data_IF_626992026979
#
_entry.id   IF_626992026979
#
_cell.length_a   1.000
_cell.length_b   1.000
_cell.length_c   1.000
_cell.angle_alpha   90.00
_cell.angle_beta   90.00
_cell.angle_gamma   90.00
#
_symmetry.space_group_name_H-M   'P 1'
#
loop_
_entity.id
_entity.type
_entity.pdbx_description
1 polymer ?
#
# COMPACT_ATOMS: atom_id res chain seq x y z
N UNK A 1 0.77 35.50 -0.46
CA UNK A 1 0.70 33.62 -0.59
C UNK A 1 0.50 32.61 -0.09
N UNK A 2 -0.61 31.74 0.39
CA UNK A 2 -0.70 30.96 1.44
C UNK A 2 0.36 29.84 1.45
N UNK A 3 0.98 29.60 1.70
CA UNK A 3 2.09 28.13 1.82
C UNK A 3 1.61 26.73 1.92
N UNK A 4 1.10 26.18 0.98
CA UNK A 4 0.36 24.73 1.52
C UNK A 4 1.65 23.93 1.95
N UNK A 5 0.67 23.58 3.36
CA UNK A 5 1.96 22.61 4.29
C UNK A 5 2.13 21.40 3.45
N UNK A 6 1.68 20.70 2.31
CA UNK A 6 1.64 19.82 1.80
C UNK A 6 2.77 19.87 0.75
N UNK A 7 2.96 20.89 -0.13
CA UNK A 7 4.18 21.32 -0.91
C UNK A 7 5.08 21.70 -0.33
N UNK A 8 5.48 22.12 1.22
CA UNK A 8 6.48 22.35 1.52
C UNK A 8 7.09 20.67 1.94
N UNK A 9 6.40 20.08 2.87
CA UNK A 9 6.47 18.77 2.84
C UNK A 9 6.83 17.66 1.88
N UNK A 10 6.10 18.07 0.71
CA UNK A 10 6.88 17.25 -0.59
C UNK A 10 8.06 17.99 -1.53
N UNK A 11 8.80 19.35 -0.87
CA UNK A 11 9.65 19.54 -1.44
C UNK A 11 11.12 19.32 -1.14
N UNK A 12 10.99 18.80 0.39
CA UNK A 12 12.00 17.82 0.82
C UNK A 12 12.36 16.71 -0.07
N UNK A 13 13.47 16.04 -0.56
CA UNK A 13 13.59 14.66 -1.09
C UNK A 13 13.59 13.79 0.06
N UNK A 14 13.71 13.65 1.46
CA UNK A 14 13.69 13.00 1.82
C UNK A 14 12.36 12.26 2.92
N UNK A 15 11.60 13.08 2.64
CA UNK A 15 10.29 12.97 2.82
C UNK A 15 9.64 12.52 2.16
N UNK A 16 9.69 12.45 0.20
CA UNK A 16 9.09 11.92 -0.70
C UNK A 16 9.96 10.88 -0.59
N UNK A 17 11.03 10.39 -0.16
CA UNK A 17 11.66 8.93 -0.12
C UNK A 17 10.76 7.84 1.12
N UNK A 18 10.57 8.08 2.22
CA UNK A 18 10.07 8.05 3.37
C UNK A 18 8.52 7.56 2.71
N UNK A 19 7.92 8.60 2.42
CA UNK A 19 6.60 8.15 1.91
C UNK A 19 6.51 7.53 0.57
N UNK A 20 8.00 7.19 -0.59
CA UNK A 20 7.73 6.17 -1.52
C UNK A 20 7.78 4.92 -0.44
N UNK A 21 8.55 4.70 0.42
CA UNK A 21 8.78 3.41 1.02
C UNK A 21 7.56 3.11 2.19
N UNK A 22 6.99 3.82 2.65
CA UNK A 22 5.90 3.23 3.00
C UNK A 22 4.64 2.90 2.29
N UNK A 23 4.19 3.36 1.21
CA UNK A 23 3.37 3.50 -0.06
C UNK A 23 4.18 2.05 -0.43
N UNK A 24 5.12 1.66 -0.53
CA UNK A 24 5.83 0.50 -1.36
C UNK A 24 5.27 -1.09 -0.24
N UNK A 25 5.73 -0.49 1.48
CA UNK A 25 5.33 -1.50 2.76
C UNK A 25 3.90 -1.59 2.29
N UNK A 26 2.90 -0.80 2.38
CA UNK A 26 1.77 -0.62 2.20
C UNK A 26 1.29 -1.87 0.98
N UNK A 27 2.03 -1.42 0.00
CA UNK A 27 1.37 -2.36 -1.97
C UNK A 27 1.82 -3.57 -1.05
N UNK A 28 2.72 -4.44 -0.76
CA UNK A 28 3.58 -5.26 -0.29
C UNK A 28 2.18 -6.19 0.74
N UNK A 29 2.08 -5.34 1.69
CA UNK A 29 1.16 -6.06 2.22
C UNK A 29 -0.13 -6.62 1.84
N UNK A 30 -0.94 -5.50 1.17
CA UNK A 30 -2.05 -5.54 0.36
C UNK A 30 -2.02 -6.37 -0.41
N UNK A 31 -0.79 -6.99 -1.24
CA UNK A 31 -1.21 -8.14 -2.21
C UNK A 31 -1.06 -9.30 -1.41
N UNK A 32 -0.57 -9.48 -0.13
CA UNK A 32 -0.24 -10.51 0.25
C UNK A 32 -2.12 -11.28 0.85
N UNK A 33 -1.97 -10.05 1.49
CA UNK A 33 -3.32 -9.64 1.85
C UNK A 33 -4.56 -10.51 1.23
N UNK A 34 -4.73 -9.74 -0.30
CA UNK A 34 -5.37 -10.32 -1.46
C UNK A 34 -5.03 -11.85 -2.36
N UNK A 35 -3.87 -11.85 -2.13
CA UNK A 35 -3.35 -13.35 -2.51
C UNK A 35 -4.05 -14.66 -1.74
N UNK A 36 -3.89 -14.23 -0.05
CA UNK A 36 -4.25 -15.44 0.67
C UNK A 36 -6.03 -15.43 0.56
N UNK A 37 -6.60 -14.39 0.35
CA UNK A 37 -8.26 -13.92 0.17
C UNK A 37 -8.56 -14.99 -0.95
N UNK A 38 -7.80 -14.85 -1.84
CA UNK A 38 -8.07 -15.21 -3.23
C UNK A 38 -7.77 -16.92 -2.86
N UNK A 39 -6.63 -17.33 -2.51
CA UNK A 39 -6.51 -18.32 -2.39
C UNK A 39 -7.67 -19.68 -1.33
N UNK A 40 -7.96 -18.73 -0.71
CA UNK A 40 -9.11 -19.22 0.34
C UNK A 40 -10.67 -19.23 -0.66
N UNK A 41 -11.33 -17.81 -1.03
CA UNK A 41 -12.13 -17.90 -2.12
C UNK A 41 -12.13 -18.92 -2.81
N UNK A 42 -10.70 -19.61 -4.24
CA UNK A 42 -10.59 -20.80 -4.64
C UNK A 42 -10.77 -21.66 -3.95
N UNK A 43 -10.31 -22.07 -2.86
CA UNK A 43 -10.47 -23.40 -2.08
C UNK A 43 -12.31 -23.61 -1.50
N UNK A 44 -12.54 -22.59 -1.37
CA UNK A 44 -14.31 -22.64 -0.90
C UNK A 44 -14.87 -22.93 -2.17
N UNK A 45 -14.92 -22.02 -3.51
CA UNK A 45 -15.21 -22.51 -4.90
C UNK A 45 -15.04 -23.63 -5.37
N UNK A 46 -13.87 -24.78 -4.66
CA UNK A 46 -13.58 -25.94 -5.45
C UNK A 46 -14.29 -26.97 -4.47
N UNK A 47 -15.22 -26.71 -3.54
CA UNK A 47 -15.39 -27.37 -2.05
C UNK A 47 -14.37 -28.26 -1.09
N UNK A 48 -13.35 -27.35 -0.96
CA UNK A 48 -12.39 -27.91 -0.11
C UNK A 48 -12.85 -27.56 1.49
N UNK A 49 -13.43 -26.56 1.12
CA UNK A 49 -13.76 -26.14 2.94
C UNK A 49 -15.52 -25.79 2.63
#
# INVERSE_FOLDING_TARGET
>A
MKRNPIDQFMKDPDNKAKVFIWMTRGMIITTFMITIGVLFFIMHLVGLF
#
